data_IF_016223444329
#
_entry.id   IF_016223444329
#
_cell.length_a   1.000
_cell.length_b   1.000
_cell.length_c   1.000
_cell.angle_alpha   90.00
_cell.angle_beta   90.00
_cell.angle_gamma   90.00
#
_symmetry.space_group_name_H-M   'P 1'
#
loop_
_entity.id
_entity.type
_entity.pdbx_description
1 polymer ?
#
# COMPACT_ATOMS: atom_id res chain seq x y z
N UNK A 1 -3.35 -12.18 -13.66
CA UNK A 1 -3.66 -11.24 -12.65
C UNK A 1 -3.36 -10.24 -13.69
N UNK A 2 -4.65 -9.57 -13.77
CA UNK A 2 -3.87 -7.99 -14.52
C UNK A 2 -3.65 -6.70 -13.95
N UNK A 3 -2.44 -6.56 -14.22
CA UNK A 3 -1.98 -5.15 -13.42
C UNK A 3 -2.27 -3.86 -13.72
N UNK A 4 -2.29 -3.09 -12.28
CA UNK A 4 -2.69 -2.06 -12.65
C UNK A 4 -1.26 -1.07 -12.54
N UNK A 5 -1.26 -0.20 -13.70
CA UNK A 5 0.18 0.61 -13.86
C UNK A 5 -0.02 2.05 -14.20
N UNK A 6 1.06 2.89 -13.50
CA UNK A 6 1.27 4.45 -14.18
C UNK A 6 2.35 4.54 -14.29
N UNK A 7 2.22 4.53 -16.26
CA UNK A 7 3.46 4.83 -16.72
C UNK A 7 3.34 6.20 -17.43
N UNK A 8 4.69 6.45 -17.40
CA UNK A 8 5.25 8.30 -18.56
C UNK A 8 4.46 9.02 -17.79
N UNK A 9 4.19 8.62 -16.64
CA UNK A 9 3.50 10.34 -15.95
C UNK A 9 4.95 11.23 -15.14
N UNK A 10 4.59 12.55 -15.24
CA UNK A 10 5.61 13.61 -14.93
C UNK A 10 4.98 14.59 -14.21
N UNK A 11 6.52 14.27 -13.37
CA UNK A 11 5.94 15.82 -12.44
C UNK A 11 7.14 16.69 -12.19
N UNK A 12 7.00 17.54 -12.06
CA UNK A 12 7.83 19.09 -11.83
C UNK A 12 8.80 18.41 -10.52
N UNK A 13 10.14 18.92 -10.59
CA UNK A 13 10.92 18.64 -9.51
C UNK A 13 10.42 18.94 -8.07
N UNK A 14 9.23 20.25 -7.80
CA UNK A 14 8.59 20.28 -6.70
C UNK A 14 7.71 19.28 -6.87
N UNK A 15 7.18 18.57 -7.20
CA UNK A 15 6.30 17.70 -7.08
C UNK A 15 4.74 17.69 -7.61
N UNK A 16 4.84 18.68 -8.63
CA UNK A 16 3.37 18.93 -9.33
C UNK A 16 3.18 18.10 -10.56
N UNK A 17 2.19 17.06 -11.08
CA UNK A 17 2.05 16.68 -11.93
C UNK A 17 1.12 17.60 -13.19
N UNK A 18 1.02 19.02 -12.86
CA UNK A 18 0.42 19.83 -13.67
C UNK A 18 0.17 20.92 -13.32
N UNK A 19 0.42 21.88 -14.11
CA UNK A 19 0.15 23.68 -13.42
C UNK A 19 -1.27 24.39 -13.03
N UNK A 20 -1.23 25.38 -12.14
CA UNK A 20 -2.17 26.06 -12.30
C UNK A 20 -2.95 26.30 -13.58
N UNK A 21 -4.85 26.50 -12.92
CA UNK A 21 -5.67 27.42 -14.11
C UNK A 21 -5.47 26.67 -15.64
N UNK A 22 -5.94 25.24 -15.46
CA UNK A 22 -6.39 25.04 -16.63
C UNK A 22 -7.35 25.25 -17.83
N UNK A 23 -7.33 25.51 -19.02
CA UNK A 23 -7.84 26.16 -20.18
C UNK A 23 -7.64 25.31 -21.24
N UNK A 24 -8.22 26.35 -22.13
CA UNK A 24 -7.90 25.29 -23.46
C UNK A 24 -6.74 25.70 -24.26
N UNK A 25 -6.50 27.09 -23.83
CA UNK A 25 -4.76 26.99 -24.42
C UNK A 25 -3.93 26.55 -23.40
N UNK A 26 -4.43 26.03 -21.80
CA UNK A 26 -3.24 25.84 -21.04
C UNK A 26 -3.95 24.17 -20.81
N UNK A 27 -3.59 23.30 -21.53
CA UNK A 27 -4.26 22.35 -21.44
C UNK A 27 -3.98 21.14 -19.90
N UNK A 28 -2.35 21.59 -19.62
CA UNK A 28 -1.96 21.09 -18.46
C UNK A 28 -1.68 21.87 -17.49
N UNK A 29 -2.44 22.88 -17.61
CA UNK A 29 -2.01 24.31 -17.03
C UNK A 29 -1.10 25.08 -17.37
N UNK A 30 -0.88 26.14 -16.87
CA UNK A 30 -0.27 27.25 -16.91
C UNK A 30 1.46 26.59 -16.68
N UNK A 31 2.43 26.33 -17.55
CA UNK A 31 3.50 26.05 -17.71
C UNK A 31 3.83 24.47 -17.72
N UNK A 32 2.63 23.39 -17.53
CA UNK A 32 2.27 22.03 -17.73
C UNK A 32 2.94 21.68 -18.82
N UNK A 33 2.83 22.40 -19.96
CA UNK A 33 3.97 21.74 -21.55
C UNK A 33 5.33 21.57 -21.38
N UNK A 34 5.95 22.46 -20.09
CA UNK A 34 7.18 22.10 -20.11
C UNK A 34 7.65 20.88 -19.49
N UNK A 35 7.03 20.83 -18.67
CA UNK A 35 6.83 19.02 -18.36
C UNK A 35 7.34 18.18 -18.98
N UNK A 36 6.00 17.99 -20.14
CA UNK A 36 6.43 16.71 -21.07
C UNK A 36 7.85 17.02 -22.55
N UNK A 37 8.81 17.72 -21.73
CA UNK A 37 10.18 17.68 -22.95
C UNK A 37 10.99 16.77 -22.86
N UNK A 38 10.76 15.55 -22.35
CA UNK A 38 11.64 14.57 -22.40
C UNK A 38 10.81 13.75 -23.38
N UNK A 39 9.32 13.79 -23.09
CA UNK A 39 8.94 12.12 -23.88
C UNK A 39 8.65 13.17 -25.14
N UNK A 40 7.97 14.05 -25.76
CA UNK A 40 7.68 14.94 -27.00
C UNK A 40 8.95 14.49 -27.69
N UNK A 41 9.55 14.34 -27.80
CA UNK A 41 10.79 14.54 -29.39
C UNK A 41 11.18 12.82 -29.35
N UNK A 42 10.52 11.79 -28.29
CA UNK A 42 10.38 10.75 -28.31
C UNK A 42 9.90 9.54 -29.83
N UNK A 43 10.58 9.12 -30.42
CA UNK A 43 10.65 8.28 -31.95
C UNK A 43 9.11 7.57 -30.84
N UNK A 44 8.77 6.65 -30.20
CA UNK A 44 7.65 6.28 -29.94
C UNK A 44 6.44 7.41 -29.32
N UNK A 45 6.20 8.69 -29.19
CA UNK A 45 5.43 9.49 -29.35
C UNK A 45 5.31 10.31 -30.26
N UNK A 46 6.37 10.49 -31.27
CA UNK A 46 5.46 10.71 -32.58
C UNK A 46 5.42 9.66 -33.81
N UNK A 47 5.28 8.52 -33.18
CA UNK A 47 4.97 7.40 -34.07
C UNK A 47 3.21 7.49 -33.60
N UNK A 48 3.16 7.41 -32.02
CA UNK A 48 1.84 7.32 -31.48
C UNK A 48 1.19 8.22 -31.52
N UNK A 49 1.10 9.82 -31.44
CA UNK A 49 0.53 10.97 -31.48
C UNK A 49 0.34 11.02 -33.00
N UNK A 50 1.28 11.42 -33.80
CA UNK A 50 1.77 11.99 -35.15
C UNK A 50 1.65 10.99 -36.19
N UNK A 51 1.63 10.06 -36.15
CA UNK A 51 1.85 8.95 -37.53
C UNK A 51 3.43 8.74 -38.13
N UNK A 52 4.26 9.48 -37.18
CA UNK A 52 5.88 9.85 -38.03
C UNK A 52 6.94 8.82 -37.13
N UNK A 53 7.90 8.44 -37.90
CA UNK A 53 8.81 7.58 -37.96
C UNK A 53 10.49 7.79 -37.71
N UNK A 54 9.95 9.21 -37.57
CA UNK A 54 11.68 10.14 -36.51
C UNK A 54 10.95 9.74 -35.25
N UNK A 55 12.37 10.88 -34.44
CA UNK A 55 12.20 11.23 -33.13
C UNK A 55 13.51 10.25 -32.31
N UNK A 56 13.89 11.12 -31.53
CA UNK A 56 14.83 10.47 -30.45
C UNK A 56 14.99 9.37 -29.86
N UNK A 57 15.83 8.51 -29.57
CA UNK A 57 15.75 7.29 -28.85
C UNK A 57 16.92 7.57 -27.78
N UNK A 58 16.68 6.17 -27.28
CA UNK A 58 17.30 5.97 -25.95
C UNK A 58 16.73 5.54 -24.06
N UNK A 59 17.32 6.40 -23.59
CA UNK A 59 16.35 6.16 -22.19
C UNK A 59 15.10 6.48 -22.03
N UNK A 60 14.84 8.08 -22.58
CA UNK A 60 13.81 8.67 -22.60
C UNK A 60 12.59 7.79 -23.64
N UNK A 61 13.12 7.19 -24.98
CA UNK A 61 12.38 6.68 -25.64
C UNK A 61 12.32 5.02 -25.25
N UNK A 62 12.76 4.43 -24.46
CA UNK A 62 12.61 3.20 -23.89
C UNK A 62 11.54 3.57 -22.85
N UNK A 63 11.80 4.47 -21.81
CA UNK A 63 10.43 4.48 -21.10
C UNK A 63 8.52 4.92 -21.47
N UNK A 64 9.29 6.12 -22.68
CA UNK A 64 8.17 6.48 -23.74
C UNK A 64 7.63 4.69 -24.29
N UNK A 65 8.52 3.70 -24.45
CA UNK A 65 7.78 2.60 -25.19
C UNK A 65 7.19 1.90 -24.10
N UNK A 66 7.99 1.64 -23.03
CA UNK A 66 6.99 0.62 -22.12
C UNK A 66 5.91 1.21 -21.52
N UNK A 67 5.35 2.46 -21.77
CA UNK A 67 4.27 3.15 -21.18
C UNK A 67 2.74 2.45 -22.27
N UNK A 68 3.37 2.22 -23.47
CA UNK A 68 2.28 1.52 -24.29
C UNK A 68 2.26 0.23 -24.17
N UNK A 69 3.33 -0.64 -23.91
CA UNK A 69 3.23 -1.99 -23.73
C UNK A 69 2.53 -2.54 -23.27
N UNK A 70 1.76 -3.81 -23.56
CA UNK A 70 0.71 -4.64 -22.95
C UNK A 70 -0.08 -3.53 -22.17
N UNK A 71 -1.26 -2.36 -22.71
CA UNK A 71 -2.02 -2.32 -21.93
C UNK A 71 -2.91 -2.65 -22.94
N UNK A 72 -4.40 -3.10 -21.88
CA UNK A 72 -5.38 -3.62 -22.96
C UNK A 72 -6.48 -2.78 -22.10
N UNK A 73 -6.50 -1.61 -21.28
CA UNK A 73 -7.60 -0.95 -20.82
C UNK A 73 -7.10 0.53 -20.17
N UNK A 74 -7.67 1.64 -20.68
CA UNK A 74 -6.86 2.83 -19.56
C UNK A 74 -8.23 3.47 -18.57
N UNK A 75 -7.39 4.24 -17.63
CA UNK A 75 -8.17 5.21 -16.68
C UNK A 75 -7.72 6.36 -16.99
N UNK A 76 -8.65 7.16 -17.06
CA UNK A 76 -8.31 8.66 -16.74
C UNK A 76 -9.61 9.84 -16.15
N UNK A 77 -9.11 10.97 -15.16
CA UNK A 77 -9.77 11.54 -14.36
C UNK A 77 -10.86 12.54 -15.53
N UNK A 78 -11.65 12.55 -15.58
CA UNK A 78 -12.35 14.10 -16.07
C UNK A 78 -11.41 14.93 -16.55
N UNK A 79 -10.86 15.80 -15.41
CA UNK A 79 -10.06 17.23 -15.63
C UNK A 79 -8.60 16.45 -16.90
N UNK A 80 -8.37 15.40 -16.91
CA UNK A 80 -7.51 15.08 -18.10
C UNK A 80 -8.34 14.94 -19.83
N UNK A 81 -9.70 14.26 -19.13
CA UNK A 81 -10.53 14.13 -20.65
C UNK A 81 -10.73 15.46 -21.37
N UNK A 82 -11.12 16.53 -20.44
CA UNK A 82 -12.06 17.40 -20.71
C UNK A 82 -11.25 19.14 -19.87
N UNK A 83 -11.34 20.53 -20.11
CA UNK A 83 -11.03 21.25 -19.13
C UNK A 83 -11.81 21.87 -18.53
N UNK A 84 -13.86 21.13 -18.82
CA UNK A 84 -14.60 21.65 -18.16
C UNK A 84 -14.80 21.62 -16.87
N UNK A 85 -15.61 22.26 -15.66
CA UNK A 85 -15.58 22.08 -14.40
C UNK A 85 -17.40 22.15 -14.32
N UNK A 86 -17.89 20.95 -13.70
CA UNK A 86 -19.81 20.79 -13.88
C UNK A 86 -19.71 19.95 -14.85
N UNK A 87 -21.06 20.42 -15.44
CA UNK A 87 -21.88 19.38 -16.50
C UNK A 87 -20.92 19.46 -17.58
N UNK A 88 -21.28 18.59 -19.07
CA UNK A 88 -20.96 18.03 -19.69
C UNK A 88 -21.38 19.17 -21.10
N UNK A 89 -20.78 20.88 -20.66
CA UNK A 89 -21.13 22.21 -21.25
C UNK A 89 -21.14 22.19 -23.03
N UNK A 90 -19.92 21.35 -24.14
CA UNK A 90 -19.49 21.29 -25.15
C UNK A 90 -20.05 19.66 -25.00
N UNK A 91 -21.71 19.29 -25.37
CA UNK A 91 -21.76 17.85 -25.76
C UNK A 91 -21.13 17.11 -27.01
N UNK A 92 -20.27 17.67 -27.81
CA UNK A 92 -19.41 17.94 -28.93
C UNK A 92 -18.14 17.13 -28.64
N UNK A 93 -17.78 17.83 -27.39
CA UNK A 93 -16.05 17.32 -26.81
C UNK A 93 -16.03 16.43 -26.87
N UNK A 94 -15.09 15.42 -27.81
CA UNK A 94 -14.28 14.20 -27.80
C UNK A 94 -13.39 14.05 -27.06
N UNK A 95 -12.53 14.82 -26.25
CA UNK A 95 -11.27 14.79 -26.46
C UNK A 95 -10.08 15.67 -27.09
N UNK A 96 -8.90 15.85 -26.06
CA UNK A 96 -8.17 16.78 -26.91
C UNK A 96 -7.30 16.36 -28.13
N UNK A 97 -7.45 14.88 -28.44
CA UNK A 97 -6.99 13.72 -29.53
C UNK A 97 -7.35 13.92 -30.78
N UNK A 98 -8.14 14.40 -31.31
CA UNK A 98 -9.07 14.24 -32.51
C UNK A 98 -9.38 12.86 -32.51
N UNK A 99 -10.10 12.98 -33.88
CA UNK A 99 -10.67 11.69 -34.35
C UNK A 99 -10.32 10.18 -34.26
N UNK A 100 -8.69 10.22 -34.22
CA UNK A 100 -8.04 8.73 -33.60
C UNK A 100 -7.28 9.00 -32.64
N UNK A 101 -7.31 8.88 -31.11
CA UNK A 101 -6.76 8.84 -30.03
C UNK A 101 -5.92 7.95 -29.70
N UNK A 102 -4.72 8.21 -28.69
CA UNK A 102 -3.32 7.59 -28.99
C UNK A 102 -3.49 6.54 -28.13
N UNK A 103 -5.05 5.84 -27.87
CA UNK A 103 -5.31 4.98 -26.76
C UNK A 103 -5.32 3.23 -27.34
N UNK A 104 -6.00 2.78 -28.40
CA UNK A 104 -6.28 2.44 -29.56
C UNK A 104 -6.89 0.79 -28.37
N UNK A 105 -7.83 1.27 -27.36
CA UNK A 105 -8.77 0.65 -26.17
C UNK A 105 -9.66 1.61 -25.74
N UNK A 106 -10.64 0.46 -24.73
CA UNK A 106 -11.40 1.06 -23.99
C UNK A 106 -10.63 1.52 -23.07
N UNK A 107 -11.20 3.02 -22.90
CA UNK A 107 -10.53 4.08 -21.55
C UNK A 107 -11.67 4.79 -21.31
N UNK A 108 -11.87 4.16 -19.79
CA UNK A 108 -12.72 4.82 -18.65
C UNK A 108 -12.18 5.99 -17.85
N UNK A 109 -13.38 6.80 -18.23
CA UNK A 109 -13.08 8.46 -17.55
C UNK A 109 -13.50 8.59 -16.42
N UNK A 110 -13.11 8.54 -14.97
CA UNK A 110 -13.67 8.51 -13.89
C UNK A 110 -14.46 10.26 -13.05
N UNK A 111 -15.66 10.21 -13.12
CA UNK A 111 -16.27 11.23 -13.49
C UNK A 111 -17.66 11.33 -12.70
N UNK A 112 -18.40 12.54 -12.27
CA UNK A 112 -19.18 12.49 -11.52
C UNK A 112 -20.99 12.39 -12.15
N UNK A 113 -20.09 12.90 -13.59
CA UNK A 113 -21.00 13.39 -14.37
C UNK A 113 -21.36 12.25 -15.50
N UNK A 114 -22.74 11.62 -15.53
CA UNK A 114 -22.93 10.78 -16.63
C UNK A 114 -22.83 11.12 -18.31
N UNK A 115 -22.44 10.60 -18.80
CA UNK A 115 -22.49 10.65 -20.14
C UNK A 115 -22.41 9.37 -21.17
N UNK A 116 -22.67 9.44 -22.35
CA UNK A 116 -22.72 7.94 -23.28
C UNK A 116 -21.59 7.72 -23.69
N UNK A 117 -20.89 6.59 -24.02
CA UNK A 117 -19.53 6.31 -24.16
C UNK A 117 -19.23 6.99 -25.88
N UNK A 118 -18.33 7.18 -26.14
CA UNK A 118 -18.04 7.71 -27.66
C UNK A 118 -16.87 6.82 -28.02
N UNK A 119 -17.28 5.85 -29.53
CA UNK A 119 -16.49 5.59 -30.35
C UNK A 119 -15.90 6.30 -31.11
N UNK A 120 -14.10 5.86 -31.06
CA UNK A 120 -13.25 7.03 -31.43
C UNK A 120 -12.75 6.10 -33.34
N UNK A 121 -12.33 5.95 -33.87
CA UNK A 121 -11.03 6.16 -34.93
C UNK A 121 -10.30 5.31 -34.04
N UNK A 122 -9.18 3.95 -34.71
CA UNK A 122 -8.13 3.62 -34.27
C UNK A 122 -8.75 2.34 -32.98
N UNK A 123 -9.89 2.58 -32.72
CA UNK A 123 -10.01 1.54 -31.71
C UNK A 123 -10.35 2.13 -30.55
N UNK A 124 -10.37 2.92 -30.27
CA UNK A 124 -10.50 3.77 -28.69
C UNK A 124 -11.98 3.94 -28.43
N UNK A 125 -12.16 3.63 -27.26
CA UNK A 125 -13.66 3.88 -26.71
C UNK A 125 -13.94 4.29 -25.71
N UNK A 126 -14.26 5.93 -25.06
CA UNK A 126 -14.59 6.48 -24.07
C UNK A 126 -15.87 6.44 -23.29
N UNK A 127 -15.60 5.54 -22.27
CA UNK A 127 -16.32 5.17 -21.25
C UNK A 127 -16.73 6.23 -19.71
N UNK A 128 -17.67 6.85 -19.73
CA UNK A 128 -18.04 7.39 -18.55
C UNK A 128 -18.31 6.54 -17.29
N UNK A 129 -18.23 6.60 -16.24
CA UNK A 129 -18.00 5.72 -15.15
C UNK A 129 -18.32 6.84 -13.68
N UNK A 130 -19.47 7.11 -13.22
CA UNK A 130 -19.57 7.23 -12.41
C UNK A 130 -19.90 6.76 -10.83
N UNK A 131 -19.82 5.36 -10.87
CA UNK A 131 -19.50 5.02 -9.53
C UNK A 131 -18.12 4.98 -8.46
N UNK A 132 -17.25 6.05 -8.71
CA UNK A 132 -16.13 6.25 -8.08
C UNK A 132 -14.80 5.07 -9.08
N UNK A 133 -13.43 4.39 -8.12
CA UNK A 133 -12.35 4.10 -8.52
C UNK A 133 -12.49 3.08 -8.73
N UNK A 134 -13.27 2.21 -7.67
CA UNK A 134 -13.23 0.39 -7.29
C UNK A 134 -14.44 0.10 -8.83
N UNK A 135 -15.11 0.87 -8.96
CA UNK A 135 -16.36 0.55 -10.32
C UNK A 135 -15.19 0.74 -11.50
N UNK A 136 -14.52 1.79 -12.00
CA UNK A 136 -14.12 2.24 -12.77
C UNK A 136 -12.89 1.19 -13.23
N UNK A 137 -12.12 0.84 -12.08
CA UNK A 137 -11.23 -0.16 -12.21
C UNK A 137 -11.68 -1.48 -12.30
N UNK A 138 -12.64 -1.96 -12.10
CA UNK A 138 -13.18 -3.45 -12.44
C UNK A 138 -13.51 -3.76 -13.55
N UNK A 139 -14.59 -2.81 -14.27
CA UNK A 139 -15.22 -2.30 -15.15
C UNK A 139 -13.29 -2.38 -16.47
N UNK A 140 -12.07 -1.42 -16.31
CA UNK A 140 -11.54 -1.53 -16.67
C UNK A 140 -10.66 -3.00 -16.85
N UNK A 141 -10.24 -3.65 -15.87
CA UNK A 141 -9.93 -5.14 -16.04
C UNK A 141 -10.44 -6.17 -16.47
N UNK A 142 -12.12 -5.64 -16.72
CA UNK A 142 -13.07 -7.04 -17.41
C UNK A 142 -12.71 -6.97 -18.95
N UNK A 143 -12.57 -5.17 -19.59
CA UNK A 143 -11.99 -4.94 -21.00
C UNK A 143 -10.79 -4.83 -21.07
N UNK A 144 -9.89 -5.10 -19.99
CA UNK A 144 -8.26 -5.40 -20.55
C UNK A 144 -7.84 -6.95 -21.34
N UNK A 145 -8.81 -7.75 -20.74
CA UNK A 145 -8.57 -8.65 -21.92
C UNK A 145 -7.44 -9.78 -21.14
N UNK A 146 -7.32 -9.35 -20.10
CA UNK A 146 -5.73 -10.16 -19.40
C UNK A 146 -4.51 -9.52 -20.14
N UNK A 147 -4.65 -8.51 -20.48
CA UNK A 147 -3.96 -7.45 -20.28
C UNK A 147 -3.34 -6.42 -19.37
N UNK A 148 -2.18 -5.45 -19.09
CA UNK A 148 -2.44 -4.67 -17.93
C UNK A 148 -3.18 -3.03 -18.14
N UNK A 149 -3.95 -2.85 -16.88
CA UNK A 149 -4.86 -1.62 -17.10
C UNK A 149 -4.11 0.02 -16.79
N UNK A 150 -3.79 0.63 -17.35
CA UNK A 150 -3.09 1.92 -17.43
C UNK A 150 -3.67 3.01 -16.58
N UNK A 151 -3.48 3.04 -15.51
CA UNK A 151 -3.97 4.46 -14.76
C UNK A 151 -3.52 5.99 -15.22
N UNK A 152 -3.85 7.14 -16.48
CA UNK A 152 -3.23 7.49 -17.47
C UNK A 152 -2.86 8.89 -16.72
N UNK A 153 -4.14 8.93 -15.49
CA UNK A 153 -3.84 10.54 -14.65
C UNK A 153 -5.18 11.06 -14.49
N UNK A 154 -5.79 12.40 -14.66
CA UNK A 154 -4.40 13.34 -14.53
C UNK A 154 -4.12 13.07 -12.16
N UNK A 155 -3.45 14.08 -11.51
CA UNK A 155 -2.94 13.76 -10.54
C UNK A 155 -3.82 13.54 -9.63
N UNK A 156 -5.27 13.87 -9.50
CA UNK A 156 -6.13 13.64 -8.05
C UNK A 156 -6.61 11.90 -9.05
N UNK A 157 -6.26 11.67 -9.94
CA UNK A 157 -7.22 10.23 -10.35
C UNK A 157 -5.71 9.26 -9.35
N UNK A 158 -4.58 9.24 -10.17
CA UNK A 158 -3.29 8.64 -9.50
C UNK A 158 -3.80 8.97 -8.03
N UNK A 159 -3.71 9.51 -7.19
CA UNK A 159 -3.69 9.76 -5.75
C UNK A 159 -4.48 9.13 -5.10
N UNK A 160 -6.10 8.57 -6.06
CA UNK A 160 -7.11 8.03 -5.38
C UNK A 160 -6.71 6.63 -5.26
N UNK A 161 -6.12 6.02 -6.60
CA UNK A 161 -5.76 4.79 -6.74
C UNK A 161 -4.40 4.58 -5.67
N UNK A 162 -3.60 5.29 -5.77
CA UNK A 162 -2.47 5.07 -4.54
C UNK A 162 -3.10 5.07 -2.90
N UNK A 163 -3.87 5.86 -2.89
CA UNK A 163 -4.61 5.86 -1.46
C UNK A 163 -4.69 4.45 -0.86
N UNK A 164 -5.73 3.90 -2.34
CA UNK A 164 -5.82 2.25 -1.50
C UNK A 164 -5.40 0.97 -2.19
N UNK A 165 -3.77 1.61 -1.94
CA UNK A 165 -3.16 0.64 -2.58
C UNK A 165 -3.04 -0.02 -3.60
N UNK A 166 -3.87 0.62 -4.59
CA UNK A 166 -4.69 -0.22 -5.80
C UNK A 166 -3.35 0.25 -7.06
N UNK A 167 -2.57 0.68 -7.27
CA UNK A 167 -1.23 1.01 -7.94
C UNK A 167 -0.11 -0.38 -7.91
N UNK A 168 -0.16 -1.38 -8.30
CA UNK A 168 1.39 -1.96 -8.81
C UNK A 168 2.29 -1.17 -8.89
N UNK A 169 2.63 -0.82 -9.79
CA UNK A 169 4.03 -0.03 -10.49
C UNK A 169 3.63 1.34 -10.88
N UNK A 170 3.96 2.06 -10.40
CA UNK A 170 4.62 3.70 -11.12
C UNK A 170 5.72 4.22 -11.44
N UNK A 171 5.22 4.43 -13.04
CA UNK A 171 7.03 5.06 -13.65
C UNK A 171 6.56 6.59 -13.78
N UNK A 172 7.60 7.28 -12.79
CA UNK A 172 7.72 9.01 -13.04
C UNK A 172 8.71 9.28 -13.45
N UNK A 173 8.53 10.34 -14.55
CA UNK A 173 9.69 11.05 -15.22
C UNK A 173 9.24 12.65 -14.44
N UNK A 174 10.96 12.74 -13.68
CA UNK A 174 10.92 13.93 -12.73
C UNK A 174 11.41 15.16 -13.29
N UNK A 175 10.76 15.78 -14.51
CA UNK A 175 11.54 17.14 -15.35
C UNK A 175 12.29 18.20 -14.40
N UNK A 176 13.30 18.57 -14.84
CA UNK A 176 13.78 19.63 -14.69
C UNK A 176 13.27 20.79 -14.38
N UNK A 177 12.19 21.33 -13.96
CA UNK A 177 11.44 22.21 -14.31
C UNK A 177 10.25 22.59 -13.01
N UNK A 178 10.43 23.49 -12.26
CA UNK A 178 9.63 24.13 -11.00
C UNK A 178 8.52 24.68 -11.34
N UNK A 179 7.30 24.24 -10.95
CA UNK A 179 6.02 24.79 -10.90
C UNK A 179 5.81 25.75 -10.15
N UNK A 180 6.10 25.85 -8.85
CA UNK A 180 5.87 26.64 -7.31
C UNK A 180 4.52 26.32 -6.90
N UNK A 181 3.25 25.80 -7.70
CA UNK A 181 1.80 25.37 -7.40
C UNK A 181 1.32 24.52 -8.68
N UNK A 182 0.17 23.90 -8.36
CA UNK A 182 -0.40 23.03 -9.31
C UNK A 182 -1.20 21.81 -8.75
N UNK A 183 -0.70 20.73 -9.19
CA UNK A 183 -1.58 19.64 -8.76
C UNK A 183 -0.66 18.64 -8.48
N UNK A 184 -0.47 18.79 -6.81
CA UNK A 184 0.50 18.05 -6.26
C UNK A 184 0.59 16.14 -6.35
N UNK A 185 1.62 15.69 -6.35
CA UNK A 185 1.15 14.04 -6.89
C UNK A 185 1.30 12.94 -5.71
N UNK A 186 2.28 13.91 -4.93
CA UNK A 186 2.77 12.91 -3.73
C UNK A 186 2.21 13.50 -2.40
N UNK A 187 1.69 14.91 -2.33
CA UNK A 187 1.62 15.47 -1.10
C UNK A 187 0.06 14.46 0.16
N UNK A 188 1.14 14.34 1.33
CA UNK A 188 -0.19 13.78 2.37
C UNK A 188 -0.06 11.83 1.74
N UNK A 189 0.37 11.33 1.23
CA UNK A 189 0.73 10.26 0.82
C UNK A 189 2.21 9.92 1.35
N UNK A 190 1.58 8.54 2.42
CA UNK A 190 3.04 7.93 2.81
C UNK A 190 3.11 6.45 1.97
N UNK A 191 3.92 6.50 0.94
CA UNK A 191 4.08 5.66 -0.10
C UNK A 191 4.98 4.77 0.91
N UNK A 192 5.53 4.72 1.71
CA UNK A 192 6.23 3.19 2.19
C UNK A 192 5.71 2.72 2.94
N UNK A 193 4.43 3.62 3.86
CA UNK A 193 3.86 2.85 4.72
C UNK A 193 2.05 1.63 3.70
N UNK A 194 2.52 2.73 2.23
CA UNK A 194 1.65 1.91 1.44
C UNK A 194 2.01 0.68 0.42
N UNK A 195 3.54 0.42 0.94
CA UNK A 195 4.56 -0.75 0.48
C UNK A 195 4.89 -0.36 -0.67
N UNK A 196 5.39 0.88 -1.11
CA UNK A 196 6.02 1.23 -1.95
C UNK A 196 7.41 1.50 -1.76
N UNK A 197 8.26 1.07 -3.13
CA UNK A 197 10.14 0.78 -2.54
C UNK A 197 10.33 1.47 -4.14
N UNK A 198 11.35 2.42 -4.40
CA UNK A 198 11.80 2.93 -5.95
C UNK A 198 12.71 1.26 -6.18
N UNK A 199 12.77 0.62 -7.33
CA UNK A 199 13.16 -0.44 -7.80
C UNK A 199 13.77 -0.17 -9.12
N UNK A 200 13.81 0.99 -9.27
CA UNK A 200 14.61 1.74 -10.53
C UNK A 200 14.82 3.02 -10.67
N UNK A 201 16.20 3.77 -10.77
CA UNK A 201 16.19 5.30 -11.06
C UNK A 201 16.96 5.37 -12.04
N UNK A 202 17.12 6.02 -13.03
CA UNK A 202 17.88 6.33 -14.50
C UNK A 202 17.47 7.59 -14.72
N UNK A 203 18.63 8.88 -14.95
CA UNK A 203 18.71 9.97 -15.05
C UNK A 203 19.22 9.73 -17.07
N UNK A 204 18.17 10.90 -17.61
CA UNK A 204 18.47 11.21 -18.91
C UNK A 204 18.75 12.79 -19.06
N UNK A 205 19.06 13.48 -19.99
CA UNK A 205 19.00 15.23 -20.27
C UNK A 205 18.02 15.62 -19.91
N UNK A 206 17.15 14.68 -19.82
CA UNK A 206 15.26 15.65 -19.61
C UNK A 206 14.64 15.55 -18.79
N UNK A 207 15.51 14.04 -17.62
CA UNK A 207 14.46 13.77 -17.11
C UNK A 207 15.06 12.92 -15.72
N UNK A 208 14.43 12.38 -15.25
CA UNK A 208 14.87 11.71 -14.19
C UNK A 208 13.70 10.51 -13.85
N UNK A 209 13.91 9.32 -14.36
CA UNK A 209 12.82 8.46 -14.29
C UNK A 209 12.81 7.47 -13.35
N UNK A 210 11.79 7.68 -12.52
CA UNK A 210 11.93 6.75 -10.85
C UNK A 210 11.04 5.49 -11.39
N UNK A 211 11.07 4.32 -11.61
CA UNK A 211 10.24 3.32 -10.99
C UNK A 211 9.90 2.87 -9.73
N UNK A 212 8.84 3.23 -8.85
CA UNK A 212 8.27 2.22 -7.79
C UNK A 212 7.38 1.18 -7.96
N UNK A 213 7.65 0.58 -7.01
CA UNK A 213 6.80 -1.12 -7.51
C UNK A 213 6.23 -1.09 -6.20
N UNK A 214 5.03 -1.40 -6.06
CA UNK A 214 4.23 -2.13 -4.27
C UNK A 214 4.53 -3.31 -4.49
N UNK A 215 5.76 -3.36 -3.09
CA UNK A 215 5.62 -4.35 -2.90
C UNK A 215 4.19 -5.67 -2.32
N UNK A 216 3.89 -7.04 -3.29
CA UNK A 216 2.88 -7.86 -2.81
C UNK A 216 2.99 -7.81 -1.20
N UNK A 217 2.47 -7.20 -0.03
CA UNK A 217 2.17 -7.56 1.30
C UNK A 217 0.90 -8.75 0.20
N UNK A 218 1.35 -10.34 1.32
CA UNK A 218 0.13 -11.08 1.28
C UNK A 218 -1.29 -10.61 1.23
N UNK A 219 -1.70 -10.60 0.15
CA UNK A 219 -3.18 -10.09 0.03
C UNK A 219 -4.09 -9.90 1.46
N UNK A 220 -4.81 -8.15 1.62
CA UNK A 220 -5.90 -8.76 2.83
C UNK A 220 -6.81 -9.60 2.14
N UNK A 221 -7.07 -10.18 2.84
CA UNK A 221 -8.08 -11.62 3.05
C UNK A 221 -9.38 -10.17 2.91
N UNK A 222 -10.08 -10.10 1.62
CA UNK A 222 -11.12 -9.48 0.88
C UNK A 222 -11.79 -8.85 2.91
N UNK A 223 -12.05 -7.69 2.46
CA UNK A 223 -13.21 -7.04 3.46
C UNK A 223 -14.41 -7.55 3.67
N UNK A 224 -14.68 -8.42 4.97
CA UNK A 224 -16.01 -8.45 5.51
C UNK A 224 -15.82 -7.54 6.79
N UNK A 225 -17.19 -7.30 7.16
CA UNK A 225 -17.91 -5.75 7.60
C UNK A 225 -17.29 -5.62 8.99
N UNK A 226 -17.31 -3.67 8.85
CA UNK A 226 -16.88 -3.59 10.10
C UNK A 226 -16.81 -4.42 11.46
N UNK A 227 -15.41 -4.25 11.97
CA UNK A 227 -15.73 -5.10 13.38
C UNK A 227 -14.64 -5.96 13.80
N UNK A 228 -13.28 -5.36 13.16
CA UNK A 228 -12.19 -6.96 13.50
C UNK A 228 -11.01 -6.28 13.12
N UNK A 229 -10.21 -6.50 14.37
CA UNK A 229 -9.22 -5.72 15.04
C UNK A 229 -8.24 -6.64 13.76
N UNK A 230 -6.49 -5.92 13.17
CA UNK A 230 -5.94 -6.98 12.60
C UNK A 230 -5.29 -7.96 13.71
N UNK A 231 -5.01 -9.09 13.23
CA UNK A 231 -4.13 -10.29 14.02
C UNK A 231 -3.04 -10.10 13.94
N UNK A 232 -1.98 -10.61 14.76
CA UNK A 232 -0.99 -10.91 14.47
C UNK A 232 -0.40 -12.07 15.25
N UNK A 233 -0.08 -13.18 14.09
CA UNK A 233 0.71 -13.93 14.99
C UNK A 233 2.33 -14.38 14.81
N UNK A 234 2.85 -14.81 16.09
CA UNK A 234 4.20 -15.16 16.29
C UNK A 234 4.06 -16.81 16.77
N UNK A 235 5.04 -17.47 17.13
CA UNK A 235 5.16 -18.77 17.36
C UNK A 235 6.48 -18.87 17.65
N UNK A 236 7.05 -19.72 18.45
CA UNK A 236 8.50 -20.67 18.98
C UNK A 236 8.04 -21.59 19.16
N UNK A 237 9.16 -22.14 19.04
CA UNK A 237 9.09 -24.15 19.44
C UNK A 237 10.01 -24.57 20.47
N UNK A 238 9.26 -24.94 22.01
CA UNK A 238 9.96 -24.76 22.99
C UNK A 238 10.21 -26.35 23.40
N UNK A 239 11.60 -26.82 23.45
CA UNK A 239 11.75 -28.22 23.55
C UNK A 239 11.99 -28.66 25.18
N UNK A 240 10.95 -28.92 25.40
CA UNK A 240 9.89 -29.29 26.55
C UNK A 240 8.79 -29.75 27.30
N UNK A 241 8.79 -30.96 27.69
CA UNK A 241 7.04 -30.93 28.75
C UNK A 241 6.57 -29.64 28.41
N UNK A 242 5.29 -30.22 28.59
CA UNK A 242 4.24 -29.37 28.21
C UNK A 242 4.05 -28.96 29.77
N UNK A 243 4.11 -29.76 30.57
CA UNK A 243 3.23 -29.43 31.97
C UNK A 243 4.20 -28.55 32.96
N UNK A 244 5.72 -27.89 31.96
CA UNK A 244 6.94 -27.33 32.37
C UNK A 244 6.79 -26.12 31.39
N UNK A 245 6.62 -25.86 30.28
CA UNK A 245 6.08 -24.94 29.59
C UNK A 245 4.74 -23.94 29.86
N UNK A 246 3.74 -24.61 30.20
CA UNK A 246 2.38 -24.60 31.03
C UNK A 246 2.82 -23.62 32.23
N UNK A 247 3.71 -24.26 33.03
CA UNK A 247 4.17 -23.65 34.24
C UNK A 247 4.80 -22.90 34.41
N UNK A 248 6.15 -22.47 33.04
CA UNK A 248 6.91 -21.15 33.48
C UNK A 248 5.73 -20.23 32.74
N UNK A 249 4.50 -20.32 32.07
CA UNK A 249 4.00 -19.38 31.24
C UNK A 249 3.27 -18.65 32.62
N UNK A 250 2.65 -19.18 33.70
CA UNK A 250 1.42 -19.14 34.40
C UNK A 250 2.19 -18.80 35.87
N UNK A 251 3.58 -18.67 36.28
CA UNK A 251 4.26 -18.53 37.16
C UNK A 251 4.93 -16.73 37.37
N UNK A 252 4.63 -16.05 38.16
CA UNK A 252 4.72 -14.94 38.28
C UNK A 252 6.68 -14.84 38.05
N UNK A 253 7.16 -15.84 39.63
CA UNK A 253 8.49 -15.94 39.28
C UNK A 253 9.36 -16.11 38.26
N UNK A 254 8.80 -16.62 37.02
CA UNK A 254 9.12 -17.49 36.13
C UNK A 254 9.41 -16.07 34.91
N UNK A 255 7.48 -15.30 35.20
CA UNK A 255 7.51 -14.15 34.27
C UNK A 255 8.59 -12.62 34.58
N UNK A 256 8.85 -12.39 35.41
CA UNK A 256 9.93 -12.01 35.93
C UNK A 256 11.25 -11.93 35.26
N UNK A 257 11.79 -13.27 35.02
CA UNK A 257 13.28 -13.72 34.36
C UNK A 257 12.58 -13.53 32.60
N UNK A 258 11.98 -14.07 32.19
CA UNK A 258 11.76 -14.10 30.74
C UNK A 258 10.84 -12.89 30.27
N UNK A 259 10.38 -12.19 30.72
CA UNK A 259 9.18 -11.16 30.18
C UNK A 259 10.20 -9.85 29.27
N UNK A 260 11.21 -10.15 28.90
CA UNK A 260 12.05 -8.75 28.43
C UNK A 260 12.16 -9.01 26.87
N UNK A 261 12.05 -7.92 26.21
CA UNK A 261 12.19 -7.66 24.98
C UNK A 261 13.82 -7.74 24.15
N UNK A 262 14.44 -7.02 25.18
CA UNK A 262 15.60 -7.04 24.79
C UNK A 262 16.51 -6.67 26.23
N UNK A 263 17.58 -6.90 26.31
CA UNK A 263 18.70 -6.54 27.26
C UNK A 263 18.44 -5.58 28.48
N UNK A 264 18.17 -4.81 27.45
CA UNK A 264 18.03 -3.23 28.14
C UNK A 264 16.42 -3.41 28.92
N UNK A 265 15.77 -4.21 28.42
CA UNK A 265 14.73 -4.40 29.12
C UNK A 265 14.21 -5.15 30.77
N UNK A 266 13.45 -4.83 31.54
CA UNK A 266 13.13 -6.02 32.14
C UNK A 266 11.83 -5.84 33.12
N UNK A 267 11.55 -7.64 33.85
CA UNK A 267 10.40 -7.22 34.21
C UNK A 267 10.02 -7.24 35.99
N UNK A 268 10.31 -6.29 36.51
CA UNK A 268 10.75 -6.16 38.11
C UNK A 268 9.55 -6.73 38.85
N UNK A 269 8.09 -6.80 38.12
CA UNK A 269 7.10 -7.94 39.26
C UNK A 269 6.16 -8.09 38.29
N UNK A 270 5.88 -9.18 38.42
CA UNK A 270 4.38 -9.79 37.54
C UNK A 270 3.41 -10.54 38.71
N UNK A 271 2.11 -10.55 38.08
CA UNK A 271 0.95 -10.95 39.43
C UNK A 271 0.65 -11.98 38.05
N UNK A 272 -0.39 -12.91 38.19
CA UNK A 272 -1.33 -13.86 38.07
C UNK A 272 -2.43 -14.58 38.69
N UNK A 273 -3.40 -14.34 38.42
CA UNK A 273 -4.94 -14.97 38.72
C UNK A 273 -5.35 -16.06 37.42
N UNK A 274 -5.17 -17.30 37.36
CA UNK A 274 -5.08 -18.21 36.55
C UNK A 274 -6.37 -18.84 36.46
N UNK A 275 -7.37 -18.14 36.25
CA UNK A 275 -8.74 -18.60 36.31
C UNK A 275 -9.83 -17.56 35.28
N UNK A 276 -10.35 -18.10 34.27
CA UNK A 276 -11.70 -17.43 33.53
C UNK A 276 -12.45 -16.13 34.50
N UNK A 277 -12.12 -14.95 34.01
CA UNK A 277 -12.41 -13.64 34.93
C UNK A 277 -11.16 -12.97 35.94
N UNK A 278 -10.19 -13.95 35.99
CA UNK A 278 -8.91 -13.91 36.81
C UNK A 278 -8.24 -12.80 36.37
N UNK A 279 -7.61 -11.97 36.66
CA UNK A 279 -6.38 -10.83 36.29
C UNK A 279 -5.09 -11.15 36.55
N UNK A 280 -4.25 -10.70 35.38
CA UNK A 280 -2.52 -10.42 35.83
C UNK A 280 -2.00 -8.79 35.43
N UNK A 281 -1.30 -8.54 35.30
CA UNK A 281 -0.34 -7.65 35.54
C UNK A 281 1.40 -7.95 35.23
N UNK A 282 1.79 -7.34 34.49
CA UNK A 282 3.67 -7.30 34.46
C UNK A 282 3.92 -6.00 34.11
N UNK A 283 4.74 -6.04 34.70
CA UNK A 283 5.42 -4.51 34.93
C UNK A 283 6.37 -4.59 33.79
N UNK A 284 6.65 -3.56 32.81
CA UNK A 284 7.65 -3.65 31.90
C UNK A 284 8.56 -2.15 31.97
N UNK A 285 9.55 -2.46 32.15
CA UNK A 285 10.99 -1.30 32.11
C UNK A 285 12.39 -1.53 31.60
N UNK A 286 12.52 -0.11 30.78
CA UNK A 286 14.35 0.22 30.71
C UNK A 286 14.96 -0.03 31.86
N UNK A 287 15.60 -0.66 31.97
CA UNK A 287 16.53 -0.89 33.27
C UNK A 287 17.08 0.72 33.67
N UNK A 288 17.78 1.62 33.07
CA UNK A 288 18.27 2.53 32.96
C UNK A 288 17.16 3.55 33.73
N UNK A 289 15.59 3.69 33.62
CA UNK A 289 14.51 4.23 34.33
C UNK A 289 13.60 5.22 33.22
N UNK A 290 14.37 4.93 32.51
CA UNK A 290 13.44 5.81 31.44
C UNK A 290 12.47 6.19 30.81
N UNK A 291 11.39 5.15 30.77
CA UNK A 291 10.39 4.01 30.78
C UNK A 291 9.98 3.12 31.14
N UNK A 292 8.44 3.01 31.58
CA UNK A 292 7.99 1.75 31.93
C UNK A 292 6.72 2.02 32.24
N UNK A 293 5.73 0.70 32.01
CA UNK A 293 4.11 0.70 31.91
C UNK A 293 4.16 -0.72 32.18
N UNK A 294 2.76 -0.83 32.45
CA UNK A 294 2.63 -2.12 33.27
C UNK A 294 1.24 -2.59 31.83
N UNK A 295 1.53 -3.86 31.70
CA UNK A 295 1.06 -4.73 30.60
C UNK A 295 -0.26 -5.52 31.14
N UNK A 296 -1.32 -5.29 31.28
CA UNK A 296 -2.18 -5.98 32.32
C UNK A 296 -3.79 -6.30 31.39
N UNK A 297 -4.12 -7.45 32.09
CA UNK A 297 -5.37 -7.82 30.92
C UNK A 297 -6.53 -8.75 31.80
N UNK A 298 -7.44 -9.49 31.44
CA UNK A 298 -8.64 -10.51 31.96
C UNK A 298 -8.01 -11.31 31.39
N UNK A 299 -8.18 -12.95 32.11
CA UNK A 299 -8.47 -13.87 31.13
C UNK A 299 -9.88 -14.26 30.82
N UNK A 300 -9.78 -14.57 29.57
CA UNK A 300 -11.63 -14.59 28.80
C UNK A 300 -12.03 -16.17 28.94
N UNK A 301 -10.86 -16.63 28.45
CA UNK A 301 -11.06 -18.37 28.05
C UNK A 301 -9.50 -19.10 28.75
N UNK A 302 -9.67 -20.39 29.65
CA UNK A 302 -8.41 -21.12 29.87
C UNK A 302 -8.95 -22.71 29.05
N UNK A 303 -8.24 -23.03 28.37
CA UNK A 303 -7.95 -24.84 28.64
C UNK A 303 -6.64 -25.12 29.30
N UNK A 304 -6.39 -25.54 30.32
CA UNK A 304 -5.22 -26.21 30.59
C UNK A 304 -3.88 -26.99 29.49
N UNK A 305 -3.40 -26.59 29.52
CA UNK A 305 -1.84 -27.14 28.73
C UNK A 305 -2.65 -26.87 27.32
N UNK A 306 -3.54 -26.29 26.73
CA UNK A 306 -3.63 -26.14 25.43
C UNK A 306 -4.22 -24.39 25.00
N UNK A 307 -4.82 -23.80 25.98
CA UNK A 307 -5.08 -22.65 25.52
C UNK A 307 -5.66 -21.96 26.48
N UNK A 308 -4.64 -20.63 26.22
CA UNK A 308 -5.07 -19.10 27.08
C UNK A 308 -5.45 -17.96 26.12
N UNK A 309 -6.70 -17.29 26.71
CA UNK A 309 -7.57 -15.97 25.61
C UNK A 309 -7.81 -15.03 27.06
N UNK A 310 -6.90 -13.84 26.77
CA UNK A 310 -7.45 -12.95 27.39
C UNK A 310 -7.55 -11.50 26.84
N UNK A 311 -8.23 -10.68 27.11
CA UNK A 311 -8.24 -9.10 26.69
C UNK A 311 -7.45 -8.56 27.55
N UNK A 312 -6.50 -7.27 27.04
CA UNK A 312 -5.93 -6.25 27.61
C UNK A 312 -6.79 -5.03 27.51
N UNK A 313 -6.46 -4.49 28.71
CA UNK A 313 -7.02 -2.75 29.21
C UNK A 313 -6.71 -2.20 28.24
N UNK A 314 -6.19 -2.24 27.30
CA UNK A 314 -6.62 -1.33 25.68
C UNK A 314 -7.80 -2.24 25.16
N UNK A 315 -8.59 -3.14 25.55
CA UNK A 315 -9.48 -3.87 24.61
C UNK A 315 -8.74 -5.11 23.81
N UNK A 316 -7.58 -4.79 23.55
CA UNK A 316 -7.24 -5.87 22.29
C UNK A 316 -7.07 -7.33 22.95
N UNK A 317 -7.62 -8.19 22.18
CA UNK A 317 -7.39 -9.91 22.46
C UNK A 317 -6.36 -10.41 21.77
N UNK A 318 -5.64 -11.26 23.10
CA UNK A 318 -5.09 -12.13 22.95
C UNK A 318 -5.40 -14.00 23.23
N UNK A 319 -4.70 -14.42 22.64
CA UNK A 319 -5.15 -16.09 22.27
C UNK A 319 -3.43 -16.18 22.16
N UNK A 320 -3.20 -17.50 23.10
CA UNK A 320 -1.78 -18.39 23.17
C UNK A 320 -2.51 -19.58 23.16
N UNK A 321 -1.71 -20.85 22.45
CA UNK A 321 -1.80 -21.90 21.83
C UNK A 321 -0.57 -22.56 21.98
N UNK A 322 -0.87 -23.85 23.19
CA UNK A 322 0.55 -25.02 23.07
C UNK A 322 0.24 -26.35 22.62
N UNK A 323 0.80 -26.49 21.29
CA UNK A 323 0.36 -27.10 20.49
C UNK A 323 1.55 -28.44 20.86
N UNK A 324 1.66 -29.60 21.29
CA UNK A 324 2.14 -30.54 21.03
C UNK A 324 2.96 -31.22 19.35
N UNK A 325 4.04 -30.95 19.78
CA UNK A 325 5.31 -31.12 19.04
C UNK A 325 6.57 -32.47 18.91
N UNK A 326 6.66 -33.10 18.14
CA UNK A 326 6.96 -34.57 18.09
C UNK A 326 8.67 -34.31 19.29
N UNK A 327 9.30 -32.94 19.62
CA UNK A 327 10.09 -32.90 20.27
C UNK A 327 9.83 -31.85 21.41
N UNK A 328 8.79 -31.18 21.50
CA UNK A 328 8.33 -30.31 22.36
C UNK A 328 7.17 -29.69 22.16
N UNK A 329 7.19 -28.38 22.53
CA UNK A 329 5.62 -27.55 22.54
C UNK A 329 6.03 -26.43 21.32
N UNK A 330 4.68 -26.08 20.36
CA UNK A 330 4.91 -24.79 19.70
C UNK A 330 3.97 -24.34 20.55
N UNK A 331 4.04 -23.12 20.84
CA UNK A 331 3.68 -22.20 21.79
C UNK A 331 3.58 -21.11 20.49
N UNK A 332 2.15 -20.58 20.02
CA UNK A 332 1.90 -19.44 19.63
C UNK A 332 1.16 -18.16 20.35
N UNK A 333 1.27 -17.56 19.57
CA UNK A 333 0.36 -16.40 20.03
C UNK A 333 -0.34 -15.64 18.83
N UNK A 334 -1.50 -15.51 19.17
CA UNK A 334 -2.15 -14.01 18.53
C UNK A 334 -3.04 -13.18 19.13
N UNK A 335 -2.78 -11.87 18.75
CA UNK A 335 -2.83 -10.73 19.46
C UNK A 335 -3.66 -9.79 18.55
N UNK A 336 -4.87 -8.61 18.57
CA UNK A 336 -4.91 -7.80 18.41
C UNK A 336 -4.07 -6.95 17.99
N UNK A 337 -3.47 -6.13 17.12
CA UNK A 337 -2.75 -5.42 16.36
C UNK A 337 -3.36 -4.34 16.79
N UNK A 338 -2.12 -3.56 17.40
CA UNK A 338 -2.00 -1.70 17.70
C UNK A 338 -1.86 -0.74 16.76
N UNK A 339 -2.34 0.19 16.74
CA UNK A 339 -1.91 1.48 15.81
C UNK A 339 -0.87 2.07 16.14
N UNK A 340 -0.35 2.13 16.98
CA UNK A 340 1.03 3.36 17.25
C UNK A 340 2.72 2.38 16.71
N UNK A 341 2.88 1.06 16.61
CA UNK A 341 3.81 0.63 16.29
C UNK A 341 3.55 -0.16 14.60
N UNK A 342 4.14 -0.11 13.87
CA UNK A 342 3.85 -1.25 12.60
C UNK A 342 3.35 -2.44 13.29
N UNK A 343 2.80 -3.67 12.39
CA UNK A 343 2.65 -4.98 12.61
C UNK A 343 3.93 -5.48 12.98
N UNK A 344 4.76 -5.46 12.01
CA UNK A 344 5.89 -6.19 11.83
C UNK A 344 7.02 -5.71 13.13
N UNK A 345 7.13 -4.40 13.58
CA UNK A 345 7.38 -3.82 15.21
C UNK A 345 7.10 -4.60 16.24
N UNK A 346 5.59 -5.03 15.77
CA UNK A 346 4.93 -5.68 16.88
C UNK A 346 5.45 -6.89 16.98
N UNK A 347 5.13 -7.53 15.73
CA UNK A 347 6.12 -8.68 15.59
C UNK A 347 7.41 -9.11 16.10
N UNK A 348 8.11 -8.29 15.99
CA UNK A 348 9.34 -8.21 16.37
C UNK A 348 9.63 -8.56 17.91
N UNK A 349 9.01 -7.44 18.13
CA UNK A 349 8.94 -7.27 20.32
C UNK A 349 8.35 -8.29 20.44
N UNK A 350 7.22 -8.70 19.99
CA UNK A 350 7.11 -9.72 20.76
C UNK A 350 7.50 -11.79 20.46
N UNK A 351 7.82 -11.80 19.34
CA UNK A 351 8.34 -12.19 18.89
C UNK A 351 10.23 -12.57 19.90
N UNK A 352 10.63 -11.30 20.11
CA UNK A 352 11.75 -11.48 21.28
C UNK A 352 11.59 -12.05 22.58
N UNK A 353 10.33 -11.40 23.06
CA UNK A 353 9.94 -11.81 23.94
C UNK A 353 9.39 -13.71 24.04
N UNK A 354 8.66 -13.95 23.44
CA UNK A 354 8.27 -15.56 23.12
C UNK A 354 9.83 -16.42 22.91
N UNK A 355 10.76 -15.88 22.24
CA UNK A 355 12.26 -16.30 22.30
C UNK A 355 12.94 -16.64 23.20
N UNK A 356 12.68 -15.68 24.43
CA UNK A 356 13.18 -15.75 26.02
C UNK A 356 12.27 -16.38 26.28
N UNK A 357 11.59 -16.52 26.41
CA UNK A 357 10.27 -17.54 27.17
C UNK A 357 10.82 -19.10 26.72
N UNK A 358 11.35 -19.74 25.82
CA UNK A 358 11.68 -20.68 24.79
C UNK A 358 13.28 -20.95 25.39
N UNK A 359 13.96 -19.81 25.27
CA UNK A 359 15.30 -20.03 25.93
C UNK A 359 15.34 -20.36 27.47
N UNK A 360 14.33 -19.64 28.21
CA UNK A 360 14.26 -19.36 29.67
C UNK A 360 13.58 -20.81 30.50
N UNK A 361 12.96 -21.93 28.96
CA UNK A 361 12.41 -23.01 29.38
C UNK A 361 12.97 -23.93 29.56
N UNK A 362 14.01 -23.90 28.32
CA UNK A 362 15.09 -24.65 28.29
C UNK A 362 16.61 -24.56 28.52
N UNK A 363 17.03 -23.84 29.44
CA UNK A 363 18.31 -23.62 30.29
C UNK A 363 18.11 -24.15 31.52
N UNK A 364 16.55 -24.52 31.91
CA UNK A 364 16.69 -25.32 33.14
C UNK A 364 16.12 -26.89 33.15
N UNK A 365 16.74 -27.43 31.77
CA UNK A 365 15.94 -28.71 31.58
C UNK A 365 17.21 -29.96 31.40
#
# INVERSE_FOLDING_TARGET
MTSVRVESFTISLDGYGAGPDQSLDDPLGIGGTELQQWLLPTRTLQRTLFGQNGGTTGVDDDFAARGFQNVGAWILGRNMFAPFRGDWQAKSWKGWWGDDPPYHVPVFILTHHARPPIEMEGGTSFHFVTGGIHETLDRARDAAGGKDVRIGGGTNTIRQYLREGLVDELHIAIAPVLLGRGEPLFQGLDLRALGYESVEFVASAKATHVVLRRHAHPAPEQASPKGMAMKITIETSVHAPIDRVWAAWNDPNAIEQWNAASPDWHTPRASVDLREGGKFCTRMEARDGSVGFDFEGTYTRIAPQRLIEYTLSDGRKVRVEFAPVANGITVRETFDAEDSHSAEQQRQGWQAILDNFARYVERRA
#
